data_IF_404635771838
#
_entry.id   IF_404635771838
#
_cell.length_a   1.000
_cell.length_b   1.000
_cell.length_c   1.000
_cell.angle_alpha   90.00
_cell.angle_beta   90.00
_cell.angle_gamma   90.00
#
_symmetry.space_group_name_H-M   'P 1'
#
loop_
_entity.id
_entity.type
_entity.pdbx_description
1 polymer ?
#
# COMPACT_ATOMS: atom_id res chain seq x y z
N UNK A 1 47.95 1.95 -32.64
CA UNK A 1 46.74 2.50 -33.43
C UNK A 1 45.69 1.19 -33.45
N UNK A 2 44.39 2.20 -33.29
CA UNK A 2 43.14 1.67 -33.65
C UNK A 2 42.49 0.48 -32.61
N UNK A 3 41.89 1.14 -31.46
CA UNK A 3 41.05 0.31 -30.56
C UNK A 3 39.70 -0.07 -31.30
N UNK A 4 39.18 -1.06 -31.47
CA UNK A 4 38.15 -1.67 -32.03
C UNK A 4 37.31 -1.96 -30.80
N UNK A 5 35.72 -1.05 -31.40
CA UNK A 5 34.85 -1.47 -30.35
C UNK A 5 34.44 -2.91 -30.53
N UNK A 6 33.69 -3.67 -29.32
CA UNK A 6 32.66 -4.92 -29.46
C UNK A 6 31.58 -4.64 -28.24
N UNK A 7 30.75 -4.19 -29.11
CA UNK A 7 29.40 -4.05 -28.58
C UNK A 7 28.71 -5.58 -28.40
N UNK A 8 28.67 -5.86 -27.36
CA UNK A 8 27.97 -7.13 -27.26
C UNK A 8 26.72 -6.98 -26.86
N UNK A 9 25.46 -7.15 -27.88
CA UNK A 9 24.18 -7.41 -27.43
C UNK A 9 23.61 -8.33 -26.67
N UNK A 10 23.36 -8.18 -25.49
CA UNK A 10 22.61 -9.67 -24.88
C UNK A 10 20.83 -9.59 -25.24
N UNK A 11 20.52 -10.73 -26.00
CA UNK A 11 19.13 -10.73 -26.34
C UNK A 11 18.51 -11.26 -25.11
N UNK A 12 17.49 -10.74 -24.79
CA UNK A 12 16.59 -10.80 -23.56
C UNK A 12 15.36 -11.66 -24.67
N UNK A 13 15.28 -13.33 -24.18
CA UNK A 13 14.32 -14.02 -24.65
C UNK A 13 13.26 -14.32 -23.49
N UNK A 14 12.14 -13.69 -23.92
CA UNK A 14 10.83 -13.67 -22.99
C UNK A 14 10.58 -15.35 -22.94
N UNK A 15 10.67 -15.44 -21.70
CA UNK A 15 10.06 -17.16 -21.51
C UNK A 15 7.95 -16.47 -21.18
N UNK A 16 7.82 -16.91 -22.03
CA UNK A 16 6.18 -17.02 -21.70
C UNK A 16 5.68 -18.16 -20.66
N UNK A 17 4.91 -18.24 -19.52
CA UNK A 17 4.32 -18.62 -18.44
C UNK A 17 3.07 -19.13 -18.38
N UNK A 18 3.13 -20.55 -18.96
CA UNK A 18 1.49 -20.98 -18.48
C UNK A 18 1.20 -20.95 -17.46
N UNK A 19 -0.22 -21.16 -16.97
CA UNK A 19 -0.57 -21.16 -15.59
C UNK A 19 -0.34 -22.73 -14.91
N UNK A 20 0.71 -22.71 -14.27
CA UNK A 20 1.18 -23.94 -13.34
C UNK A 20 2.04 -23.95 -12.62
N UNK A 21 1.90 -24.02 -10.98
CA UNK A 21 2.66 -23.84 -10.03
C UNK A 21 4.35 -22.91 -10.20
N UNK A 22 4.43 -21.72 -9.80
CA UNK A 22 5.61 -21.47 -9.46
C UNK A 22 6.60 -22.13 -8.60
N UNK A 23 7.51 -23.11 -9.37
CA UNK A 23 8.33 -23.76 -8.58
C UNK A 23 9.54 -22.76 -7.78
N UNK A 24 9.71 -23.61 -6.64
CA UNK A 24 11.11 -22.77 -5.67
C UNK A 24 11.88 -22.22 -6.32
N UNK A 25 12.57 -23.04 -7.32
CA UNK A 25 13.56 -21.94 -8.14
C UNK A 25 12.93 -20.61 -8.98
N UNK A 26 11.64 -20.21 -9.59
CA UNK A 26 10.93 -19.29 -9.89
C UNK A 26 11.07 -18.34 -8.80
N UNK A 27 10.71 -18.60 -7.21
CA UNK A 27 10.68 -17.46 -6.22
C UNK A 27 12.07 -17.65 -6.19
N UNK A 28 13.25 -18.07 -6.11
CA UNK A 28 14.61 -17.69 -6.21
C UNK A 28 15.20 -16.72 -7.26
N UNK A 29 14.76 -16.93 -8.53
CA UNK A 29 15.19 -16.02 -9.35
C UNK A 29 14.50 -14.49 -9.48
N UNK A 30 13.27 -14.44 -8.63
CA UNK A 30 12.37 -13.16 -8.67
C UNK A 30 13.09 -12.73 -7.30
N UNK A 31 13.29 -13.47 -6.48
CA UNK A 31 14.08 -12.70 -5.13
C UNK A 31 15.71 -12.23 -5.65
N UNK A 32 16.06 -12.56 -6.45
CA UNK A 32 17.54 -12.18 -7.16
C UNK A 32 16.96 -10.76 -8.14
N UNK A 33 16.24 -10.85 -8.95
CA UNK A 33 15.52 -9.80 -9.31
C UNK A 33 15.34 -8.54 -8.72
N UNK A 34 14.55 -9.13 -7.46
CA UNK A 34 14.25 -7.52 -6.68
C UNK A 34 15.11 -7.64 -5.83
N UNK A 35 16.42 -8.43 -5.74
CA UNK A 35 17.63 -8.17 -4.99
C UNK A 35 18.95 -7.50 -6.58
N UNK A 36 18.79 -7.44 -7.15
CA UNK A 36 19.55 -6.95 -8.55
C UNK A 36 18.90 -5.30 -9.11
N UNK A 37 17.75 -5.26 -8.65
CA UNK A 37 17.23 -3.67 -8.66
C UNK A 37 17.25 -2.83 -7.80
N UNK A 38 17.87 -3.10 -6.50
CA UNK A 38 18.46 -2.45 -5.38
C UNK A 38 19.30 -1.99 -5.51
N UNK A 39 19.15 -0.26 -5.25
CA UNK A 39 21.00 0.27 -5.45
C UNK A 39 21.83 -0.62 -4.00
N UNK A 40 23.19 -0.92 -4.49
CA UNK A 40 24.34 -1.37 -3.67
C UNK A 40 24.56 -0.18 -2.70
N UNK A 41 23.55 0.32 -2.39
CA UNK A 41 23.75 1.68 -1.21
C UNK A 41 23.28 1.30 0.25
N UNK A 42 24.07 1.12 1.13
CA UNK A 42 23.41 0.72 2.40
C UNK A 42 22.54 1.57 3.22
N UNK A 43 21.41 1.04 3.60
CA UNK A 43 20.18 1.87 3.85
C UNK A 43 20.59 1.85 5.48
N UNK A 44 21.08 3.27 6.06
CA UNK A 44 21.06 3.75 7.40
C UNK A 44 19.75 3.97 8.15
N UNK A 45 19.42 3.40 9.32
CA UNK A 45 18.52 3.41 9.47
C UNK A 45 18.59 3.59 11.44
N UNK A 46 17.38 4.19 11.90
CA UNK A 46 17.63 5.12 13.42
C UNK A 46 16.34 3.93 13.86
N UNK A 47 16.67 3.59 15.10
CA UNK A 47 15.75 3.17 15.59
C UNK A 47 15.02 4.25 16.63
N UNK A 48 13.49 4.00 17.05
CA UNK A 48 12.99 4.92 18.05
C UNK A 48 11.81 4.12 18.52
N UNK A 49 12.05 4.03 19.79
CA UNK A 49 11.59 2.89 20.57
C UNK A 49 11.68 2.71 22.12
N UNK A 50 10.83 2.98 23.25
CA UNK A 50 10.93 3.44 24.19
C UNK A 50 11.56 2.14 25.20
N UNK A 51 11.28 1.07 24.06
CA UNK A 51 11.71 -0.75 24.95
C UNK A 51 12.68 -1.15 25.03
N UNK A 52 14.24 -1.48 25.68
CA UNK A 52 15.33 -1.43 25.63
C UNK A 52 14.90 -3.14 24.69
N UNK A 53 14.38 -3.76 24.97
CA UNK A 53 13.98 -5.20 24.51
C UNK A 53 13.55 -5.53 23.09
N UNK A 54 12.99 -3.78 22.70
CA UNK A 54 12.39 -4.28 21.05
C UNK A 54 13.32 -3.44 20.63
N UNK A 55 14.05 -2.39 21.06
CA UNK A 55 15.03 -2.03 20.70
C UNK A 55 16.28 -2.90 20.15
N UNK A 56 16.55 -3.75 21.00
CA UNK A 56 17.46 -5.02 20.89
C UNK A 56 17.59 -5.91 19.78
N UNK A 57 15.92 -6.35 19.94
CA UNK A 57 15.39 -7.28 18.62
C UNK A 57 15.41 -6.39 17.58
N UNK A 58 14.95 -5.09 17.33
CA UNK A 58 15.24 -4.51 16.02
C UNK A 58 16.29 -5.01 15.31
N UNK A 59 17.69 -4.05 16.52
CA UNK A 59 18.83 -3.88 16.24
C UNK A 59 19.60 -5.17 15.59
N UNK A 60 19.41 -6.18 16.15
CA UNK A 60 19.54 -7.72 15.90
C UNK A 60 19.45 -8.04 14.65
N UNK A 61 17.79 -7.90 14.10
CA UNK A 61 17.15 -8.66 13.22
C UNK A 61 17.32 -7.81 11.88
N UNK A 62 17.91 -6.60 12.25
CA UNK A 62 17.74 -5.63 10.66
C UNK A 62 19.60 -6.37 10.49
N UNK A 63 20.48 -6.23 11.10
CA UNK A 63 21.60 -6.10 11.82
C UNK A 63 22.24 -7.29 10.54
N UNK A 64 21.23 -8.13 10.41
CA UNK A 64 21.62 -9.70 9.40
C UNK A 64 21.06 -9.03 8.09
N UNK A 65 21.00 -8.43 7.67
CA UNK A 65 21.23 -7.98 5.99
C UNK A 65 22.18 -7.03 6.27
N UNK A 66 22.86 -7.26 5.24
CA UNK A 66 24.61 -6.40 5.23
C UNK A 66 24.13 -5.09 3.96
N UNK A 67 23.10 -4.90 3.56
CA UNK A 67 22.41 -3.78 2.70
C UNK A 67 21.77 -3.13 3.95
N UNK A 68 21.86 -2.74 5.04
CA UNK A 68 21.35 -2.12 6.28
C UNK A 68 22.09 -1.84 7.70
N UNK A 69 22.71 -0.96 7.74
CA UNK A 69 23.31 -0.06 9.00
C UNK A 69 22.19 0.84 9.89
N UNK A 70 22.63 0.29 10.99
CA UNK A 70 21.83 0.71 12.28
C UNK A 70 22.85 1.86 12.87
N UNK A 71 22.31 3.22 12.10
CA UNK A 71 23.10 3.96 12.45
C UNK A 71 22.86 4.61 14.09
N UNK A 72 22.06 4.37 14.66
CA UNK A 72 21.68 4.94 15.88
C UNK A 72 20.36 4.12 16.76
N UNK A 73 20.21 4.49 17.71
CA UNK A 73 19.16 4.09 18.50
C UNK A 73 18.56 5.23 19.93
N UNK A 74 17.35 5.60 20.04
CA UNK A 74 16.82 6.33 20.68
C UNK A 74 15.59 5.64 21.28
N UNK A 75 15.59 6.24 22.84
CA UNK A 75 14.50 6.20 23.73
C UNK A 75 13.27 6.40 23.81
N UNK A 76 13.77 7.55 23.28
CA UNK A 76 12.12 8.14 23.21
C UNK A 76 12.44 9.72 21.68
N UNK A 77 11.28 10.08 21.76
CA UNK A 77 11.09 11.70 20.72
C UNK A 77 12.37 12.69 20.35
N UNK A 78 12.25 12.65 21.78
CA UNK A 78 13.63 13.93 21.81
C UNK A 78 15.00 13.46 21.42
N UNK A 79 15.53 12.09 22.04
CA UNK A 79 16.76 11.81 21.99
C UNK A 79 16.76 11.84 19.83
N UNK A 80 15.65 10.57 19.75
CA UNK A 80 15.74 10.50 18.10
C UNK A 80 15.37 11.83 17.13
N UNK A 81 14.78 13.03 17.63
CA UNK A 81 15.05 14.18 17.17
C UNK A 81 16.67 14.33 17.00
N UNK A 82 17.21 14.83 18.18
CA UNK A 82 18.82 15.19 17.92
C UNK A 82 19.74 14.40 17.10
N UNK A 83 19.62 12.81 17.40
CA UNK A 83 20.00 11.95 16.61
C UNK A 83 19.88 11.96 14.85
N UNK A 84 18.38 12.04 14.79
CA UNK A 84 18.04 12.38 12.94
C UNK A 84 19.15 13.64 12.73
N UNK A 85 19.13 14.45 13.18
CA UNK A 85 20.07 16.14 13.13
C UNK A 85 21.80 15.52 12.64
N UNK A 86 21.86 15.05 13.73
CA UNK A 86 23.89 14.15 14.00
C UNK A 86 23.61 13.10 12.98
N UNK A 87 23.16 12.15 12.89
CA UNK A 87 23.49 10.69 12.40
C UNK A 87 22.75 10.98 10.71
N UNK A 88 21.82 11.70 10.29
CA UNK A 88 20.94 11.97 9.00
C UNK A 88 20.85 10.69 8.17
N UNK A 89 19.98 9.49 8.94
CA UNK A 89 19.73 8.60 8.83
C UNK A 89 18.71 8.38 7.47
N UNK A 90 18.77 7.23 6.57
CA UNK A 90 17.87 7.28 5.62
C UNK A 90 16.26 6.90 5.67
N UNK A 91 16.19 6.36 7.02
CA UNK A 91 15.13 5.53 7.16
C UNK A 91 15.27 5.52 8.53
N UNK A 92 13.83 5.76 9.03
CA UNK A 92 13.30 5.75 10.77
C UNK A 92 12.27 4.56 10.94
N UNK A 93 12.78 3.87 11.85
CA UNK A 93 11.86 3.14 12.54
C UNK A 93 11.38 3.48 13.60
N UNK A 94 10.16 3.47 13.97
CA UNK A 94 9.25 4.55 14.73
C UNK A 94 8.03 3.62 15.89
N UNK A 95 8.53 3.65 16.94
CA UNK A 95 7.13 3.25 17.70
C UNK A 95 6.07 4.37 17.93
N UNK A 96 4.79 3.80 18.31
CA UNK A 96 3.64 4.34 17.75
C UNK A 96 3.29 4.83 19.58
N UNK A 97 3.96 3.89 20.50
CA UNK A 97 3.49 4.37 22.10
C UNK A 97 4.65 4.53 22.90
N UNK A 98 4.94 5.99 22.97
CA UNK A 98 6.10 6.47 23.69
C UNK A 98 5.78 7.27 24.78
N UNK A 99 6.46 7.13 26.05
CA UNK A 99 6.37 8.29 26.96
C UNK A 99 6.55 9.70 26.02
N UNK A 100 5.98 10.88 26.96
CA UNK A 100 5.86 12.20 26.69
C UNK A 100 5.38 12.79 25.50
N UNK A 101 5.78 11.85 24.58
CA UNK A 101 5.09 12.77 22.64
C UNK A 101 5.53 10.80 22.07
N UNK A 102 4.02 10.81 21.58
CA UNK A 102 3.69 9.76 20.95
C UNK A 102 4.13 9.68 19.56
N UNK A 103 4.18 8.78 19.06
CA UNK A 103 4.70 8.41 17.25
C UNK A 103 4.03 9.41 16.54
N UNK A 104 2.47 9.43 16.72
CA UNK A 104 2.05 10.87 16.06
C UNK A 104 2.72 12.03 15.47
N UNK A 105 2.17 12.81 17.15
CA UNK A 105 2.50 14.10 17.65
C UNK A 105 4.11 14.25 16.93
N UNK A 106 5.12 12.94 17.35
CA UNK A 106 6.15 13.42 16.81
C UNK A 106 6.58 12.74 15.20
N UNK A 107 5.77 12.76 14.63
CA UNK A 107 5.26 12.30 13.26
C UNK A 107 5.39 14.18 12.71
N UNK A 108 3.96 14.50 13.28
CA UNK A 108 3.48 16.05 13.02
C UNK A 108 4.13 16.86 12.93
N UNK A 109 5.66 16.56 13.89
CA UNK A 109 6.13 18.07 14.23
C UNK A 109 7.76 17.85 13.01
N UNK A 110 7.65 16.75 12.93
CA UNK A 110 8.81 16.17 12.12
C UNK A 110 8.89 16.22 10.72
N UNK A 111 8.24 15.86 9.93
CA UNK A 111 7.46 15.54 8.52
C UNK A 111 7.13 17.41 7.94
N UNK A 112 6.63 18.34 8.28
CA UNK A 112 6.97 19.46 8.00
C UNK A 112 8.48 19.94 7.83
N UNK A 113 9.17 19.94 9.10
CA UNK A 113 10.66 20.23 8.90
C UNK A 113 11.56 19.51 8.24
N UNK A 114 11.58 18.40 8.72
CA UNK A 114 12.63 17.41 8.39
C UNK A 114 12.20 15.82 7.50
N UNK A 115 11.26 16.14 6.04
CA UNK A 115 10.65 14.78 5.96
C UNK A 115 11.48 13.79 5.40
N UNK A 116 11.26 12.47 6.20
CA UNK A 116 12.30 11.40 6.49
C UNK A 116 11.52 10.32 5.92
N UNK A 117 11.57 9.16 5.39
CA UNK A 117 11.20 7.89 5.50
C UNK A 117 10.95 7.36 6.82
N UNK A 118 9.64 6.90 7.43
CA UNK A 118 9.44 6.17 8.66
C UNK A 118 8.27 5.05 8.26
N UNK A 119 9.31 3.98 9.01
CA UNK A 119 8.24 2.72 9.08
C UNK A 119 7.71 2.60 10.55
N UNK A 120 6.74 2.73 10.97
CA UNK A 120 5.73 2.54 12.09
C UNK A 120 5.93 1.16 12.51
N UNK A 121 6.22 0.88 13.76
CA UNK A 121 6.42 -0.31 14.43
C UNK A 121 5.11 -0.59 16.05
N UNK A 122 4.09 -0.96 15.61
CA UNK A 122 2.56 -1.01 16.55
C UNK A 122 2.37 -2.09 17.29
N UNK A 123 1.68 -2.15 18.37
CA UNK A 123 0.86 -3.34 18.68
C UNK A 123 -0.04 -3.48 18.13
N UNK A 124 -0.68 -4.47 18.26
CA UNK A 124 -2.05 -5.53 17.69
C UNK A 124 -3.23 -4.73 18.03
N UNK A 125 -3.21 -4.46 19.03
CA UNK A 125 -4.10 -3.64 20.05
C UNK A 125 -5.21 -2.95 19.35
N UNK A 126 -6.68 -2.63 19.40
CA UNK A 126 -7.32 -1.45 18.69
C UNK A 126 -6.68 -0.55 19.06
N UNK A 127 -6.36 -0.12 20.18
CA UNK A 127 -5.60 1.56 20.10
C UNK A 127 -4.69 1.76 19.33
N UNK A 128 -3.50 0.62 19.09
CA UNK A 128 -2.45 0.99 18.32
C UNK A 128 -2.62 0.45 16.72
N UNK A 129 -3.78 0.06 16.32
CA UNK A 129 -4.18 -0.19 15.08
C UNK A 129 -4.87 1.32 14.89
N UNK A 130 -5.54 2.34 15.91
CA UNK A 130 -6.11 3.30 15.17
C UNK A 130 -4.86 4.17 15.52
N UNK A 131 -3.76 4.40 16.30
CA UNK A 131 -3.07 5.03 16.59
C UNK A 131 -2.34 4.73 15.38
N UNK A 132 -1.81 3.68 14.67
CA UNK A 132 -0.85 3.71 13.57
C UNK A 132 -1.68 4.61 11.96
N UNK A 133 -2.99 4.31 11.81
CA UNK A 133 -3.60 4.73 11.16
C UNK A 133 -3.30 6.60 10.68
N UNK A 134 -3.46 6.47 11.58
CA UNK A 134 -3.14 8.40 12.28
C UNK A 134 -1.83 9.14 11.70
N UNK A 135 -0.98 7.46 12.49
CA UNK A 135 0.37 8.18 11.88
C UNK A 135 0.95 8.12 10.50
N UNK A 136 -0.02 7.10 9.85
CA UNK A 136 0.05 6.95 8.10
C UNK A 136 -0.05 8.38 7.66
N UNK A 137 -1.52 8.84 8.16
CA UNK A 137 -2.11 10.26 7.71
C UNK A 137 -0.97 11.28 7.90
N UNK A 138 0.05 11.24 9.16
CA UNK A 138 0.91 11.91 9.54
C UNK A 138 2.20 12.01 8.89
N UNK A 139 2.57 11.43 7.80
CA UNK A 139 3.30 10.83 6.56
C UNK A 139 4.39 9.75 7.33
N UNK A 140 3.60 9.09 8.18
CA UNK A 140 4.31 7.45 8.01
C UNK A 140 4.18 6.75 6.69
N UNK A 141 5.28 5.94 5.80
CA UNK A 141 5.42 5.62 4.77
C UNK A 141 4.61 4.46 4.73
N UNK A 142 4.94 2.97 5.81
CA UNK A 142 4.81 2.01 5.84
C UNK A 142 4.40 1.67 7.75
N UNK A 143 4.01 0.40 8.08
CA UNK A 143 3.91 -0.30 9.23
C UNK A 143 4.31 -1.57 9.20
N UNK A 144 4.49 -2.13 10.20
CA UNK A 144 4.47 -3.29 10.78
C UNK A 144 4.07 -3.81 12.39
N UNK A 145 3.40 -4.30 12.33
CA UNK A 145 3.06 -5.10 13.86
C UNK A 145 3.51 -5.66 14.38
N UNK A 146 3.45 -5.61 15.81
CA UNK A 146 3.91 -5.96 16.64
C UNK A 146 3.23 -7.68 17.09
N UNK A 147 4.14 -8.87 17.08
CA UNK A 147 3.39 -9.67 17.21
C UNK A 147 2.79 -9.87 18.54
N UNK A 148 1.29 -10.73 18.43
CA UNK A 148 0.55 -10.82 19.97
C UNK A 148 1.64 -12.57 20.45
N UNK A 149 2.61 -12.93 20.63
CA UNK A 149 2.95 -13.96 21.11
C UNK A 149 3.68 -14.86 19.86
N UNK A 150 5.14 -14.50 19.98
CA UNK A 150 5.73 -15.82 18.96
C UNK A 150 6.59 -15.71 17.61
N UNK A 151 5.83 -15.34 16.73
CA UNK A 151 6.90 -14.99 15.44
C UNK A 151 7.57 -13.50 15.19
N UNK A 152 8.78 -13.38 16.25
CA UNK A 152 9.54 -12.29 15.90
C UNK A 152 10.13 -12.33 14.73
N UNK A 153 10.78 -14.29 14.42
CA UNK A 153 11.17 -13.65 12.88
C UNK A 153 10.88 -12.82 11.63
N UNK A 154 9.15 -13.53 11.76
CA UNK A 154 8.22 -13.32 10.57
C UNK A 154 8.33 -11.67 10.86
N UNK A 155 8.00 -10.74 12.10
CA UNK A 155 8.02 -9.56 12.01
C UNK A 155 9.16 -8.99 11.20
N UNK A 156 10.59 -9.33 11.96
CA UNK A 156 11.82 -8.88 11.49
C UNK A 156 12.07 -8.61 10.18
N UNK A 157 11.48 -10.04 9.46
CA UNK A 157 11.57 -10.34 7.98
C UNK A 157 10.76 -9.48 6.90
N UNK A 158 9.49 -8.52 7.57
CA UNK A 158 8.55 -7.88 7.15
C UNK A 158 9.00 -6.64 7.39
N UNK A 159 9.87 -6.04 8.27
CA UNK A 159 10.76 -4.63 9.00
C UNK A 159 11.63 -4.68 7.97
N UNK A 160 12.64 -5.85 7.35
CA UNK A 160 13.76 -5.88 6.93
C UNK A 160 13.40 -4.41 5.51
N UNK A 161 12.25 -5.64 4.72
CA UNK A 161 11.85 -5.77 4.09
C UNK A 161 11.40 -4.34 3.74
N UNK A 162 10.71 -3.62 4.46
CA UNK A 162 9.57 -2.58 4.77
C UNK A 162 10.27 -1.36 4.58
N UNK A 163 11.83 -1.48 5.36
CA UNK A 163 12.65 -0.15 5.73
C UNK A 163 13.45 -0.23 3.85
N UNK A 164 13.78 -1.59 3.34
CA UNK A 164 14.65 -1.33 2.14
C UNK A 164 13.72 -0.58 1.31
N UNK A 165 11.85 -0.83 1.36
CA UNK A 165 11.20 -0.20 0.22
C UNK A 165 11.25 1.22 0.84
N UNK A 166 11.44 1.83 2.00
CA UNK A 166 10.81 2.93 1.97
C UNK A 166 11.91 3.85 2.34
N UNK A 167 13.25 3.33 1.97
CA UNK A 167 14.82 3.98 1.60
C UNK A 167 14.25 4.18 0.25
N UNK A 168 13.44 4.18 -0.49
CA UNK A 168 13.37 4.47 -1.85
C UNK A 168 12.23 5.37 -2.07
N UNK A 169 11.53 5.60 -0.69
CA UNK A 169 10.09 6.74 -0.33
C UNK A 169 10.26 7.78 -1.33
N UNK A 170 9.58 8.59 -1.54
CA UNK A 170 9.40 9.98 -2.12
C UNK A 170 8.74 10.80 -1.12
N UNK A 171 9.19 11.57 0.36
CA UNK A 171 8.20 11.95 1.04
C UNK A 171 8.19 13.29 0.95
N UNK A 172 9.07 14.32 -0.01
CA UNK A 172 9.49 15.22 0.11
C UNK A 172 7.59 16.42 0.16
N UNK A 173 6.99 15.57 -0.76
CA UNK A 173 4.97 16.30 -0.73
C UNK A 173 5.42 16.58 0.65
N UNK A 174 6.07 16.50 2.05
CA UNK A 174 5.40 16.35 3.17
C UNK A 174 5.92 17.75 3.80
N UNK A 175 6.73 18.30 3.17
CA UNK A 175 7.96 19.92 3.08
C UNK A 175 6.51 20.84 3.49
N UNK A 176 6.83 21.39 4.52
CA UNK A 176 5.94 22.99 4.93
C UNK A 176 4.56 22.27 4.81
N UNK A 177 4.32 21.11 4.76
CA UNK A 177 2.52 20.84 4.71
C UNK A 177 2.03 20.87 6.31
N UNK A 178 1.21 21.98 6.00
CA UNK A 178 -0.08 22.40 7.66
C UNK A 178 -0.75 20.99 8.28
N UNK A 179 -0.51 20.45 9.40
CA UNK A 179 -1.19 19.91 10.18
C UNK A 179 -2.65 20.25 10.52
N UNK A 180 -3.78 20.14 10.22
CA UNK A 180 -4.89 20.66 10.88
C UNK A 180 -4.57 20.20 12.12
N UNK A 181 -5.17 21.22 13.52
CA UNK A 181 -4.94 20.72 14.97
C UNK A 181 -6.38 19.65 14.62
N UNK A 182 -6.02 18.72 15.87
CA UNK A 182 -6.75 17.73 15.93
C UNK A 182 -7.57 18.18 16.66
N UNK A 183 -8.55 19.14 16.03
CA UNK A 183 -10.12 19.73 16.42
C UNK A 183 -10.88 18.43 16.16
N UNK A 184 -11.75 17.99 16.97
CA UNK A 184 -12.82 17.12 16.91
C UNK A 184 -13.78 17.65 16.38
N UNK A 185 -13.78 17.72 15.04
CA UNK A 185 -15.12 18.55 14.33
C UNK A 185 -15.24 17.46 13.14
N UNK A 186 -15.76 16.43 14.07
CA UNK A 186 -16.56 15.54 12.95
C UNK A 186 -17.60 16.54 12.95
N UNK A 187 -17.63 17.34 11.66
CA UNK A 187 -18.17 17.67 10.46
C UNK A 187 -19.03 16.45 9.62
N UNK A 188 -19.83 15.91 10.90
CA UNK A 188 -20.55 14.75 10.17
C UNK A 188 -21.65 15.06 8.82
N UNK A 189 -21.40 14.48 8.23
CA UNK A 189 -21.30 14.05 6.91
C UNK A 189 -22.31 12.90 7.28
N UNK A 190 -23.36 13.05 8.23
CA UNK A 190 -23.94 11.30 8.63
C UNK A 190 -24.03 10.65 7.26
N UNK A 191 -23.28 9.34 7.62
CA UNK A 191 -23.58 8.62 6.29
C UNK A 191 -24.80 8.01 5.89
N UNK A 192 -25.41 8.96 4.92
CA UNK A 192 -26.49 8.86 4.82
C UNK A 192 -26.62 7.38 4.05
N UNK A 193 -27.76 6.45 4.99
CA UNK A 193 -28.54 5.52 4.54
C UNK A 193 -28.12 5.30 3.04
N UNK A 194 -27.75 4.63 2.21
CA UNK A 194 -27.79 4.50 0.77
C UNK A 194 -28.97 4.36 0.47
N UNK A 195 -30.13 5.46 -0.03
CA UNK A 195 -31.42 5.05 -0.75
C UNK A 195 -31.43 4.61 -1.99
N UNK A 196 -31.73 3.16 -1.96
CA UNK A 196 -32.10 2.22 -3.36
C UNK A 196 -30.70 1.76 -3.33
N UNK A 197 -30.17 0.67 -3.42
CA UNK A 197 -28.82 0.31 -3.56
C UNK A 197 -29.20 -0.66 -4.79
N UNK A 198 -29.13 0.19 -5.50
CA UNK A 198 -28.87 -0.15 -7.57
C UNK A 198 -27.12 -1.19 -7.69
N UNK A 199 -27.69 -1.94 -7.87
CA UNK A 199 -26.90 -3.24 -8.07
C UNK A 199 -25.66 -2.57 -9.51
N UNK A 200 -24.68 -2.34 -9.44
CA UNK A 200 -23.24 -1.39 -10.25
C UNK A 200 -23.99 -2.28 -12.01
N UNK A 201 -23.68 -1.72 -13.08
CA UNK A 201 -23.51 -1.55 -13.92
C UNK A 201 -22.37 -1.87 -14.67
N UNK A 202 -21.44 -1.31 -13.85
CA UNK A 202 -20.36 -1.11 -14.25
C UNK A 202 -19.52 -0.89 -12.54
N UNK A 203 -17.88 -1.93 -12.69
CA UNK A 203 -17.38 -1.99 -11.42
C UNK A 203 -15.91 -0.90 -11.54
N UNK A 204 -15.39 -0.47 -10.34
CA UNK A 204 -13.98 -0.15 -10.08
C UNK A 204 -13.04 -0.56 -9.47
N UNK A 205 -12.21 -1.13 -9.61
CA UNK A 205 -11.33 -1.86 -9.07
C UNK A 205 -9.93 -1.09 -8.76
N UNK A 206 -9.55 -1.15 -7.23
CA UNK A 206 -8.02 -0.27 -7.53
C UNK A 206 -7.30 -1.39 -6.49
N UNK A 207 -6.07 -1.63 -6.82
CA UNK A 207 -5.12 -1.87 -5.97
C UNK A 207 -4.07 -0.62 -5.46
N UNK A 208 -3.08 -0.58 -4.20
CA UNK A 208 -2.76 -0.21 -3.27
C UNK A 208 -1.30 -1.32 -2.44
N UNK A 209 -0.79 -0.29 -2.20
CA UNK A 209 0.23 -0.54 -1.09
C UNK A 209 0.85 0.57 -0.52
N UNK A 210 2.61 0.41 -0.04
CA UNK A 210 3.01 1.26 0.34
C UNK A 210 2.76 2.69 0.10
N UNK A 211 2.35 3.26 0.99
CA UNK A 211 1.61 4.85 0.60
C UNK A 211 0.44 4.94 0.24
N UNK A 212 -0.41 3.59 -0.01
CA UNK A 212 -1.82 3.24 -0.67
C UNK A 212 -3.13 4.22 0.25
N UNK A 213 -2.65 4.09 1.43
CA UNK A 213 -3.38 4.36 2.62
C UNK A 213 -4.21 5.88 2.56
N UNK A 214 -2.89 6.64 2.23
CA UNK A 214 -3.21 8.24 1.84
C UNK A 214 -3.44 8.37 0.86
N UNK A 215 -2.86 7.97 -0.38
CA UNK A 215 -3.76 7.75 -1.84
C UNK A 215 -5.11 7.56 -1.89
N UNK A 216 -5.46 6.38 -1.52
CA UNK A 216 -7.09 5.64 -1.32
C UNK A 216 -7.75 6.59 -1.11
N UNK A 217 -7.26 7.22 -0.07
CA UNK A 217 -7.81 8.39 0.97
C UNK A 217 -8.31 9.81 0.00
N UNK A 218 -7.68 10.13 -0.39
CA UNK A 218 -7.21 11.21 -1.75
C UNK A 218 -8.47 10.91 -2.62
N UNK A 219 -8.35 9.59 -3.11
CA UNK A 219 -8.69 9.35 -4.36
C UNK A 219 -10.47 8.68 -3.45
N UNK A 220 -10.74 8.27 -2.86
CA UNK A 220 -12.13 7.44 -2.31
C UNK A 220 -12.88 8.80 -2.39
N UNK A 221 -12.53 10.21 -1.38
CA UNK A 221 -12.86 11.36 -0.57
C UNK A 221 -13.30 12.20 -1.99
N UNK A 222 -12.64 11.63 -3.18
CA UNK A 222 -12.76 12.75 -4.27
C UNK A 222 -13.99 12.33 -5.37
N UNK A 223 -14.42 10.97 -4.74
CA UNK A 223 -15.13 10.25 -5.36
C UNK A 223 -16.73 10.32 -5.42
N UNK A 224 -18.01 10.78 -6.12
CA UNK A 224 -19.17 11.64 -5.61
C UNK A 224 -20.04 10.36 -4.94
N UNK A 225 -20.87 10.87 -4.20
CA UNK A 225 -21.93 9.54 -3.37
C UNK A 225 -22.11 8.49 -4.30
N UNK A 226 -22.61 9.19 -6.05
CA UNK A 226 -23.15 7.98 -6.87
C UNK A 226 -21.91 7.62 -7.84
N UNK A 227 -20.85 7.59 -7.08
CA UNK A 227 -19.71 7.02 -8.50
C UNK A 227 -20.15 5.13 -8.32
N UNK A 228 -19.57 4.61 -9.24
CA UNK A 228 -19.67 2.99 -9.25
C UNK A 228 -19.52 2.15 -8.01
N UNK A 229 -19.75 1.02 -7.78
CA UNK A 229 -19.19 0.28 -7.08
C UNK A 229 -17.46 -0.11 -7.07
N UNK A 230 -17.27 0.13 -5.86
CA UNK A 230 -16.08 -0.12 -6.27
C UNK A 230 -15.68 -1.01 -5.21
N UNK A 231 -14.31 -1.83 -5.87
CA UNK A 231 -13.39 -2.59 -4.76
C UNK A 231 -12.30 -3.01 -4.88
N UNK A 232 -11.70 -2.31 -3.16
CA UNK A 232 -10.13 -2.32 -3.28
C UNK A 232 -9.91 -2.86 -2.48
N UNK A 233 -8.09 -3.51 -3.04
CA UNK A 233 -7.33 -4.27 -2.23
C UNK A 233 -6.17 -3.21 -1.82
N UNK A 234 -6.31 -3.03 -0.36
CA UNK A 234 -4.82 -2.32 0.32
C UNK A 234 -4.00 -3.81 0.89
N UNK A 235 -2.88 -3.80 0.97
CA UNK A 235 -2.12 -4.73 1.14
C UNK A 235 -1.78 -4.53 2.93
N UNK A 236 -2.49 -5.03 3.71
CA UNK A 236 -2.70 -4.96 4.99
C UNK A 236 -2.84 -5.78 5.82
N UNK A 237 -2.42 -6.18 6.95
CA UNK A 237 -2.62 -7.28 8.00
C UNK A 237 -4.35 -6.98 8.37
N UNK A 238 -4.64 -8.46 9.15
CA UNK A 238 -6.37 -8.37 9.49
C UNK A 238 -6.44 -7.13 10.74
N UNK A 239 -7.33 -7.02 10.92
CA UNK A 239 -8.07 -6.01 11.57
C UNK A 239 -7.77 -4.48 11.26
N UNK A 240 -6.50 -4.08 10.89
CA UNK A 240 -6.72 -2.74 9.87
C UNK A 240 -7.07 -2.46 9.15
N UNK A 241 -7.87 -3.44 7.92
CA UNK A 241 -8.91 -3.25 6.94
C UNK A 241 -9.96 -2.76 7.26
N UNK A 242 -10.52 -3.28 8.82
CA UNK A 242 -11.43 -2.77 9.14
C UNK A 242 -11.43 -1.11 9.50
N UNK A 243 -10.16 -1.13 9.97
CA UNK A 243 -10.46 0.19 10.84
C UNK A 243 -10.36 1.02 9.87
N UNK A 244 -9.40 0.68 8.66
CA UNK A 244 -9.25 1.70 7.33
C UNK A 244 -10.56 1.72 6.82
N UNK A 245 -11.46 1.07 6.38
CA UNK A 245 -12.56 1.00 5.96
C UNK A 245 -13.75 2.14 7.01
N UNK A 246 -13.77 2.12 8.34
CA UNK A 246 -14.37 2.41 9.18
C UNK A 246 -13.93 4.18 9.10
N UNK A 247 -12.76 4.27 8.94
CA UNK A 247 -12.45 5.82 8.73
C UNK A 247 -12.53 6.17 7.74
N UNK A 248 -12.31 5.65 6.39
CA UNK A 248 -12.61 5.97 5.21
C UNK A 248 -14.01 6.81 5.14
N UNK A 249 -15.39 5.77 5.55
CA UNK A 249 -16.42 5.91 5.55
C UNK A 249 -17.01 7.00 6.17
N UNK A 250 -15.77 7.61 7.27
CA UNK A 250 -16.44 8.93 8.08
C UNK A 250 -16.14 10.36 7.50
N UNK A 251 -14.98 10.20 6.40
CA UNK A 251 -14.81 11.33 5.25
C UNK A 251 -15.46 11.39 3.92
N UNK A 252 -15.63 10.27 3.51
CA UNK A 252 -15.66 9.96 2.42
C UNK A 252 -17.32 10.14 1.59
N UNK A 253 -18.13 10.70 0.88
CA UNK A 253 -19.35 10.98 0.47
C UNK A 253 -19.75 9.56 -0.49
N UNK A 254 -19.36 8.20 -0.51
CA UNK A 254 -18.95 6.93 -0.35
C UNK A 254 -19.57 6.47 0.74
N UNK A 255 -20.29 5.21 0.90
CA UNK A 255 -20.14 4.14 2.07
C UNK A 255 -18.95 3.82 1.66
N UNK A 256 -18.16 3.12 2.64
CA UNK A 256 -17.11 2.66 2.61
C UNK A 256 -17.33 1.12 4.03
N UNK A 257 -16.80 -0.02 3.28
CA UNK A 257 -16.86 -0.62 4.88
C UNK A 257 -15.66 -2.27 4.19
N UNK A 258 -15.35 -2.78 4.90
CA UNK A 258 -15.01 -4.22 4.63
C UNK A 258 -15.25 -4.54 4.54
N UNK A 259 -15.05 -5.84 3.13
CA UNK A 259 -15.86 -6.73 2.27
C UNK A 259 -16.31 -8.06 3.06
N UNK A 260 -17.60 -8.43 3.27
CA UNK A 260 -18.22 -9.56 4.01
C UNK A 260 -18.16 -10.95 2.45
N UNK A 261 -18.26 -12.14 2.89
CA UNK A 261 -18.43 -13.16 2.03
C UNK A 261 -20.33 -12.74 1.23
N UNK A 262 -20.30 -12.46 -0.01
CA UNK A 262 -21.53 -12.25 -0.57
C UNK A 262 -21.77 -11.28 -0.51
N UNK A 263 -21.31 -10.11 -0.26
CA UNK A 263 -21.47 -8.73 -0.44
C UNK A 263 -22.03 -8.06 -2.10
N UNK A 264 -22.87 -7.44 -2.26
CA UNK A 264 -23.37 -6.92 -3.61
C UNK A 264 -22.96 -6.15 -3.90
N UNK A 265 -21.95 -5.97 -4.94
CA UNK A 265 -21.78 -4.77 -5.13
C UNK A 265 -22.82 -3.71 -5.88
N UNK A 266 -22.91 -2.36 -5.31
CA UNK A 266 -23.48 -1.11 -5.41
C UNK A 266 -22.90 0.05 -5.78
N UNK A 267 -23.95 0.90 -6.73
CA UNK A 267 -23.20 2.23 -7.04
C UNK A 267 -23.79 3.18 -5.14
N UNK A 268 -22.56 3.45 -5.68
CA UNK A 268 -22.65 4.65 -4.23
C UNK A 268 -21.09 3.79 -2.91
N UNK A 269 -21.00 2.71 -3.24
CA UNK A 269 -20.27 1.79 -1.93
C UNK A 269 -18.95 1.29 -2.63
N UNK A 270 -17.91 1.51 -1.31
CA UNK A 270 -16.80 0.70 -1.59
C UNK A 270 -16.64 -0.16 -0.65
N UNK A 271 -15.88 -1.44 -1.27
CA UNK A 271 -15.72 -2.40 -0.31
C UNK A 271 -14.05 -2.80 -0.68
N UNK A 272 -13.78 -2.73 0.94
CA UNK A 272 -11.95 -2.97 0.71
C UNK A 272 -11.64 -4.42 1.42
N UNK A 273 -11.14 -5.37 0.65
CA UNK A 273 -11.14 -6.64 0.66
C UNK A 273 -10.15 -6.75 2.12
N UNK A 274 -10.46 -7.57 2.81
CA UNK A 274 -10.52 -7.81 4.27
C UNK A 274 -8.53 -8.72 4.34
N UNK A 275 -7.65 -8.17 5.41
CA UNK A 275 -6.51 -8.82 5.34
C UNK A 275 -6.31 -10.05 6.10
N UNK A 276 -5.62 -10.85 5.29
CA UNK A 276 -5.24 -12.16 5.66
C UNK A 276 -6.43 -12.91 4.87
N UNK A 277 -7.85 -12.84 4.06
CA UNK A 277 -8.22 -13.54 2.87
C UNK A 277 -7.83 -12.54 1.87
N UNK A 278 -8.05 -14.19 0.74
CA UNK A 278 -8.51 -13.49 -0.73
C UNK A 278 -9.62 -12.98 -0.92
N UNK A 279 -10.16 -11.77 -1.92
CA UNK A 279 -11.13 -11.42 -2.65
C UNK A 279 -10.92 -11.70 -3.93
N UNK A 280 -12.21 -12.25 -4.27
CA UNK A 280 -13.14 -12.04 -5.81
C UNK A 280 -14.02 -11.57 -6.18
N UNK A 281 -14.49 -10.94 -7.43
CA UNK A 281 -15.63 -10.59 -7.93
C UNK A 281 -16.43 -11.78 -8.40
N UNK A 282 -17.58 -12.44 -8.56
CA UNK A 282 -18.30 -13.34 -8.68
C UNK A 282 -19.90 -13.04 -9.37
N UNK A 283 -20.04 -13.68 -10.22
CA UNK A 283 -21.41 -13.31 -11.10
C UNK A 283 -22.84 -13.73 -9.89
N UNK A 284 -23.65 -13.10 -9.77
CA UNK A 284 -24.77 -13.75 -8.77
C UNK A 284 -25.81 -13.18 -9.79
N UNK A 285 -26.89 -13.52 -9.06
CA UNK A 285 -28.47 -13.10 -9.66
C UNK A 285 -28.43 -11.47 -9.34
N UNK A 286 -28.84 -10.44 -10.16
CA UNK A 286 -29.02 -9.17 -9.61
C UNK A 286 -27.75 -8.41 -10.01
N UNK A 287 -26.41 -8.70 -10.16
CA UNK A 287 -25.32 -8.39 -10.35
C UNK A 287 -24.15 -8.85 -9.78
N UNK A 288 -23.19 -8.13 -9.78
CA UNK A 288 -21.72 -8.92 -9.00
C UNK A 288 -21.76 -8.89 -7.60
N UNK A 289 -21.28 -9.83 -7.17
CA UNK A 289 -20.81 -9.91 -5.49
C UNK A 289 -19.04 -10.10 -5.31
N UNK A 290 -18.92 -9.85 -4.21
CA UNK A 290 -17.13 -10.46 -3.35
C UNK A 290 -17.41 -11.67 -2.99
N UNK A 291 -16.40 -12.79 -3.66
CA UNK A 291 -16.38 -13.97 -2.38
C UNK A 291 -14.95 -13.81 -2.01
N UNK A 292 -15.02 -13.86 -0.24
CA UNK A 292 -14.07 -13.76 0.54
C UNK A 292 -13.75 -15.43 0.73
N UNK A 293 -12.19 -15.32 1.06
CA UNK A 293 -11.53 -16.83 0.75
C UNK A 293 -10.14 -16.88 1.27
N UNK A 294 -10.22 -18.14 2.30
CA UNK A 294 -8.56 -18.54 2.59
C UNK A 294 -8.02 -19.18 1.51
N UNK A 295 -7.30 -17.92 0.68
CA UNK A 295 -6.99 -19.08 -0.44
C UNK A 295 -5.25 -18.50 -0.64
N UNK A 296 -4.29 -19.21 -1.28
CA UNK A 296 -2.88 -19.04 -1.07
C UNK A 296 -2.58 -17.92 -0.90
N UNK A 297 -1.02 -17.37 -0.74
CA UNK A 297 -1.19 -15.83 -1.07
C UNK A 297 -0.54 -15.90 -2.57
N UNK A 298 -0.82 -14.73 -3.32
CA UNK A 298 -0.47 -14.67 -4.60
C UNK A 298 0.29 -13.42 -4.53
N UNK A 299 1.48 -13.46 -5.52
CA UNK A 299 2.39 -12.23 -5.30
C UNK A 299 3.02 -12.16 -4.51
N UNK A 300 2.80 -13.06 -2.93
CA UNK A 300 3.79 -13.19 -1.62
C UNK A 300 2.38 -12.45 -1.47
N UNK A 301 0.92 -12.22 -1.91
CA UNK A 301 -0.11 -11.37 -0.54
C UNK A 301 -1.09 -12.07 -0.39
N UNK A 302 -1.77 -11.69 0.56
CA UNK A 302 -3.03 -12.02 1.18
C UNK A 302 -4.11 -10.93 1.93
N UNK A 303 -4.82 -10.14 1.40
CA UNK A 303 -5.12 -10.29 -0.33
C UNK A 303 -4.18 -9.70 -0.97
N UNK A 304 -3.94 -10.23 -2.11
CA UNK A 304 -3.57 -10.01 -3.37
C UNK A 304 -4.69 -9.35 -4.31
N UNK A 305 -4.20 -8.25 -5.21
CA UNK A 305 -4.58 -6.99 -6.30
C UNK A 305 -4.94 -7.73 -7.21
N UNK A 306 -3.55 -9.17 -7.33
CA UNK A 306 -3.44 -10.09 -9.01
C UNK A 306 -5.05 -10.76 -8.64
N UNK A 307 -5.37 -11.54 -7.90
CA UNK A 307 -6.28 -12.39 -7.46
C UNK A 307 -7.46 -11.46 -7.73
N UNK A 308 -7.91 -10.26 -7.26
CA UNK A 308 -9.21 -9.50 -7.63
C UNK A 308 -9.18 -8.72 -8.55
N UNK A 309 -7.98 -8.59 -9.36
CA UNK A 309 -8.01 -7.78 -10.70
C UNK A 309 -8.34 -9.12 -11.84
N UNK A 310 -7.58 -10.21 -11.76
CA UNK A 310 -8.00 -11.54 -12.63
C UNK A 310 -9.72 -11.58 -12.40
N UNK A 311 -10.13 -12.00 -11.08
CA UNK A 311 -11.43 -12.28 -11.44
C UNK A 311 -12.42 -10.83 -11.81
N UNK A 312 -12.11 -9.73 -11.64
CA UNK A 312 -12.84 -8.47 -12.25
C UNK A 312 -12.90 -8.84 -13.89
N UNK A 313 -11.63 -9.17 -13.96
CA UNK A 313 -11.51 -9.06 -15.76
C UNK A 313 -12.16 -10.83 -16.58
N UNK A 314 -12.04 -11.26 -15.61
CA UNK A 314 -13.21 -12.78 -15.93
C UNK A 314 -14.80 -12.70 -15.95
N UNK A 315 -15.25 -11.97 -14.83
CA UNK A 315 -16.26 -11.76 -14.58
C UNK A 315 -17.01 -10.38 -14.90
N UNK A 316 -16.22 -9.28 -15.14
CA UNK A 316 -16.94 -7.92 -15.39
C UNK A 316 -16.79 -7.76 -16.83
N UNK A 317 -15.03 -7.69 -17.18
CA UNK A 317 -14.93 -7.56 -18.28
C UNK A 317 -14.62 -5.99 -18.88
N UNK A 318 -15.39 -5.47 -20.37
CA UNK A 318 -15.25 -4.14 -20.11
C UNK A 318 -16.43 -3.63 -19.86
N UNK A 319 -16.84 -3.68 -18.60
CA UNK A 319 -17.74 -2.93 -17.77
C UNK A 319 -17.47 -2.79 -16.50
N UNK A 320 -15.48 -2.76 -16.59
CA UNK A 320 -15.08 -2.46 -15.51
C UNK A 320 -14.33 -1.02 -15.94
N UNK A 321 -13.90 -0.56 -14.75
CA UNK A 321 -13.05 0.47 -14.87
C UNK A 321 -11.50 -0.02 -13.60
N UNK A 322 -10.27 0.55 -14.14
CA UNK A 322 -9.08 0.08 -12.92
C UNK A 322 -7.97 1.24 -12.53
N UNK A 323 -7.53 1.50 -11.37
CA UNK A 323 -7.21 1.95 -10.94
C UNK A 323 -5.24 1.41 -10.29
N UNK A 324 -4.64 1.43 -10.33
CA UNK A 324 -3.33 1.41 -9.15
C UNK A 324 -1.87 2.26 -8.87
N UNK A 325 -2.55 2.09 -7.75
CA UNK A 325 -2.45 2.89 -7.16
C UNK A 325 -0.60 2.45 -6.35
N UNK A 326 -0.15 3.63 -6.11
CA UNK A 326 1.69 3.52 -5.40
C UNK A 326 1.42 2.37 -4.66
N UNK A 327 2.87 1.74 -5.02
CA UNK A 327 3.16 0.03 -4.00
C UNK A 327 4.48 -0.23 -4.41
N UNK A 328 5.00 -1.28 -3.77
CA UNK A 328 6.04 -1.76 -4.19
C UNK A 328 5.90 -3.17 -4.77
N UNK A 329 6.59 -3.56 -6.04
CA UNK A 329 6.48 -4.83 -6.17
C UNK A 329 5.43 -4.89 -7.98
N UNK A 330 4.95 -6.10 -7.82
CA UNK A 330 4.29 -6.45 -9.56
C UNK A 330 2.99 -6.90 -9.02
N UNK A 331 2.48 -6.83 -7.60
CA UNK A 331 1.14 -7.50 -7.79
C UNK A 331 -0.12 -7.08 -8.24
N UNK A 332 -0.88 -7.63 -8.79
CA UNK A 332 -2.22 -7.06 -9.89
C UNK A 332 -1.34 -6.52 -10.65
N UNK A 333 0.04 -6.43 -11.62
CA UNK A 333 0.22 -5.86 -12.29
C UNK A 333 -0.08 -6.90 -14.03
N UNK A 334 -0.31 -8.15 -13.85
CA UNK A 334 -1.00 -8.92 -14.80
C UNK A 334 -2.40 -9.12 -15.31
N UNK A 335 -3.31 -9.03 -13.09
CA UNK A 335 -4.57 -9.03 -13.34
C UNK A 335 -4.75 -7.83 -14.17
N UNK A 336 -4.55 -6.64 -13.96
CA UNK A 336 -4.97 -5.29 -14.73
C UNK A 336 -4.62 -5.42 -15.99
N UNK A 337 -3.57 -5.87 -16.74
CA UNK A 337 -3.28 -6.53 -17.94
C UNK A 337 -4.59 -6.65 -18.60
N UNK A 338 -4.98 -8.44 -17.68
CA UNK A 338 -5.95 -8.78 -18.09
C UNK A 338 -7.29 -8.42 -18.56
N UNK A 339 -7.68 -7.23 -16.81
CA UNK A 339 -8.17 -6.02 -17.37
C UNK A 339 -8.66 -5.50 -18.39
N UNK A 340 -7.19 -4.90 -19.36
CA UNK A 340 -7.20 -4.26 -20.50
C UNK A 340 -7.86 -5.36 -21.61
N UNK A 341 -7.24 -6.40 -21.52
CA UNK A 341 -7.45 -7.73 -22.94
C UNK A 341 -8.90 -7.98 -22.73
N UNK A 342 -9.59 -8.05 -21.53
CA UNK A 342 -11.16 -7.88 -21.57
C UNK A 342 -11.98 -6.99 -21.79
N UNK A 343 -11.24 -5.89 -22.36
CA UNK A 343 -12.02 -4.51 -22.61
C UNK A 343 -11.90 -3.55 -21.59
N UNK A 344 -11.85 -3.53 -20.46
CA UNK A 344 -11.64 -2.46 -19.36
C UNK A 344 -10.99 -1.93 -19.65
N UNK A 345 -10.88 -0.43 -19.42
CA UNK A 345 -9.99 0.69 -19.10
C UNK A 345 -9.13 1.10 -17.85
N UNK A 346 -8.44 1.28 -17.98
CA UNK A 346 -7.40 1.34 -16.77
C UNK A 346 -5.88 2.69 -16.51
N UNK A 347 -5.92 2.88 -15.54
CA UNK A 347 -4.84 3.98 -15.20
C UNK A 347 -3.95 3.54 -14.23
N UNK A 348 -2.59 3.97 -13.76
CA UNK A 348 -1.94 4.01 -13.20
C UNK A 348 -1.07 5.21 -12.62
N UNK A 349 -0.83 5.37 -11.44
CA UNK A 349 -0.51 6.58 -11.01
C UNK A 349 0.67 6.82 -11.37
N UNK A 350 0.94 8.01 -11.18
CA UNK A 350 2.54 8.40 -11.75
C UNK A 350 3.63 8.49 -11.21
N UNK A 351 4.75 8.43 -11.14
CA UNK A 351 6.21 8.60 -10.62
C UNK A 351 6.43 9.69 -9.32
N UNK A 352 5.95 10.83 -10.30
CA UNK A 352 5.92 11.88 -9.51
C UNK A 352 4.99 12.26 -7.97
N UNK A 353 3.86 11.46 -7.99
CA UNK A 353 3.21 11.37 -6.75
C UNK A 353 3.14 10.07 -6.61
N UNK A 354 3.54 8.99 -6.18
CA UNK A 354 3.81 7.50 -5.51
C UNK A 354 4.70 8.19 -4.57
N UNK A 355 4.45 7.51 -3.42
CA UNK A 355 5.42 7.29 -2.31
C UNK A 355 6.44 5.98 -2.92
N UNK A 356 5.36 5.07 -3.96
CA UNK A 356 6.74 4.44 -4.23
C UNK A 356 6.17 3.71 -5.43
N UNK A 357 6.71 3.85 -6.75
CA UNK A 357 6.49 3.92 -7.81
C UNK A 357 6.98 2.57 -8.36
N UNK A 358 6.32 1.25 -7.83
CA UNK A 358 6.98 0.00 -7.98
C UNK A 358 5.59 -0.85 -8.86
N UNK A 359 4.16 -0.89 -7.96
CA UNK A 359 3.09 -1.42 -8.47
C UNK A 359 2.61 -0.66 -10.02
N UNK A 360 2.78 0.76 -10.03
CA UNK A 360 1.90 1.16 -11.21
C UNK A 360 3.10 1.71 -12.06
N UNK A 361 4.20 1.35 -11.78
CA UNK A 361 5.22 0.90 -13.01
C UNK A 361 5.04 -0.14 -13.31
N UNK A 362 5.19 -0.91 -13.29
CA UNK A 362 4.79 -2.95 -13.51
C UNK A 362 3.54 -2.95 -14.20
N UNK A 363 2.76 -2.42 -13.62
CA UNK A 363 0.97 -2.25 -14.52
C UNK A 363 1.21 -1.74 -15.53
N UNK A 364 1.82 -0.20 -15.86
CA UNK A 364 1.90 0.24 -16.99
C UNK A 364 3.26 -0.45 -17.78
N UNK A 365 3.89 -0.70 -17.69
CA UNK A 365 5.13 -1.34 -18.38
C UNK A 365 4.60 -2.88 -19.31
N UNK A 366 3.76 -3.07 -17.94
CA UNK A 366 2.87 -4.56 -19.03
C UNK A 366 1.52 -4.45 -19.90
N UNK A 367 1.72 -2.75 -20.09
CA UNK A 367 0.18 -2.42 -20.73
C UNK A 367 -1.17 -3.02 -20.41
N UNK A 368 -0.55 -3.16 -18.48
CA UNK A 368 -2.19 -2.69 -17.69
C UNK A 368 -2.80 -1.48 -17.77
N UNK A 369 -2.22 -0.57 -17.77
CA UNK A 369 -2.55 0.83 -17.57
C UNK A 369 -2.75 1.62 -19.12
N UNK A 370 -3.30 2.43 -19.12
CA UNK A 370 -3.48 3.69 -20.51
C UNK A 370 -2.85 4.53 -20.34
N UNK A 371 -2.02 4.79 -19.00
CA UNK A 371 -2.07 6.08 -18.58
C UNK A 371 -1.70 6.17 -17.29
N UNK A 372 0.06 7.25 -16.76
CA UNK A 372 0.18 7.70 -15.81
C UNK A 372 -0.69 8.74 -15.52
N UNK A 373 -1.23 9.00 -14.35
CA UNK A 373 -2.08 10.11 -13.68
C UNK A 373 -1.80 10.54 -12.89
N UNK A 374 -1.21 11.83 -12.25
CA UNK A 374 -1.05 12.60 -10.88
C UNK A 374 -2.19 12.05 -9.81
N UNK A 375 -2.21 11.85 -9.34
CA UNK A 375 -2.73 11.34 -7.51
C UNK A 375 -3.97 12.18 -7.75
N UNK A 376 -3.71 13.52 -7.56
CA UNK A 376 -5.03 14.29 -7.34
C UNK A 376 -5.92 14.49 -8.44
N UNK A 377 -5.68 13.87 -9.41
CA UNK A 377 -6.34 13.85 -11.23
C UNK A 377 -6.93 12.48 -11.54
N UNK A 378 -6.15 11.31 -10.22
CA UNK A 378 -7.19 9.88 -10.63
C UNK A 378 -8.56 9.86 -10.20
N UNK A 379 -9.33 10.42 -9.54
CA UNK A 379 -10.66 10.55 -8.90
C UNK A 379 -11.50 11.00 -10.00
N UNK A 380 -11.17 12.27 -11.01
CA UNK A 380 -11.46 12.45 -11.60
C UNK A 380 -11.41 12.12 -13.10
N UNK A 381 -10.41 11.39 -13.06
CA UNK A 381 -10.09 10.67 -14.44
C UNK A 381 -11.12 9.38 -14.21
N UNK A 382 -11.41 8.12 -13.46
CA UNK A 382 -12.17 7.60 -13.03
C UNK A 382 -13.47 8.02 -13.45
N UNK A 383 -14.03 9.23 -12.85
CA UNK A 383 -15.04 9.63 -12.68
C UNK A 383 -15.65 9.75 -14.06
N UNK A 384 -14.52 10.49 -15.23
CA UNK A 384 -14.40 10.78 -16.50
C UNK A 384 -14.68 9.08 -17.42
N UNK A 385 -13.94 7.86 -16.79
CA UNK A 385 -14.03 6.85 -17.48
C UNK A 385 -15.28 6.27 -17.00
N UNK A 386 -15.98 6.42 -16.07
CA UNK A 386 -17.33 6.02 -15.37
C UNK A 386 -18.39 5.88 -16.41
N UNK A 387 -18.51 7.62 -17.40
CA UNK A 387 -19.67 7.50 -17.96
C UNK A 387 -19.27 6.66 -18.99
#
# INVERSE_FOLDING_TARGET
>A
MKRGEMTERAGFRLLHCSPGSVTMGQLSVYLRYLEAAMPSRVVRVLIIDDSPLVQKIITEGLSKDPNIEICGVASDAYAGRDLIVKLRPDVLTLDVEMPKMDGVEFLRRLMPQYPIPVVMVSSLTERGQKTTLEAMAAGAVDFVAKPKGGDLGSMIDELRTKVKIASTASVSHWKNKQFAPATGASSGVAGGKVAGQTPSKKICAIGASTGGTEALREVICGLPRTFLGTIIVQHMPAGFTKMFADRLNGIAQMVVKEAEEGDMIYDGRALIAPGGKQLEVIRKSGGWAVRIFDGPLCCGHRPSVETMMNSVAKNVGKSAIGAMLTGMGADGAGGMKAMRDAGARCIAQDEATSVVFGMPKEAFAKGGAESLVPLPKIAGTLINMAK
#
